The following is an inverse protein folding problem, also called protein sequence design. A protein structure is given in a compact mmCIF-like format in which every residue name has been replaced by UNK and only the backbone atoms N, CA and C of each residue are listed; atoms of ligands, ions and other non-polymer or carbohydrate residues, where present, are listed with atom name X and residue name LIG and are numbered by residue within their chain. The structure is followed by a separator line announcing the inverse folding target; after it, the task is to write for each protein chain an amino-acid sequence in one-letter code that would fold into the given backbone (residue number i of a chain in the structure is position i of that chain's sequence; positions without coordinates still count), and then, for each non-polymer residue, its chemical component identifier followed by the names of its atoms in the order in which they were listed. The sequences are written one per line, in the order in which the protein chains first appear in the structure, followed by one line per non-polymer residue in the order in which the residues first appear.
data_IF_287264221538
#
_entry.id   IF_287264221538
#
_cell.length_a   1.000
_cell.length_b   1.000
_cell.length_c   1.000
_cell.angle_alpha   90.00
_cell.angle_beta   90.00
_cell.angle_gamma   90.00
#
_symmetry.space_group_name_H-M   'P 1'
#
loop_
_entity.id
_entity.type
_entity.pdbx_description
1 polymer ?
#
# COMPACT_ATOMS: atom_id res chain seq x y z
N UNK A 1 1.05 15.07 6.58
CA UNK A 1 -0.01 13.48 6.70
C UNK A 1 0.39 12.89 5.56
N UNK A 2 0.20 11.19 6.26
CA UNK A 2 1.02 10.23 5.65
C UNK A 2 -0.12 9.41 5.11
N UNK A 3 0.10 9.27 3.44
CA UNK A 3 -0.59 8.14 2.96
C UNK A 3 -0.16 6.84 3.07
N UNK A 4 -1.04 6.08 3.36
CA UNK A 4 -0.92 4.09 3.23
C UNK A 4 -1.06 3.86 2.21
N UNK A 5 -0.33 2.75 1.17
CA UNK A 5 -1.49 2.27 -0.17
C UNK A 5 -1.61 0.81 0.29
N UNK A 6 -2.59 -0.21 0.21
CA UNK A 6 -2.86 -1.39 -0.42
C UNK A 6 -3.48 -1.50 -1.29
N UNK A 7 -2.77 -2.72 -2.02
CA UNK A 7 -3.87 -3.14 -3.08
C UNK A 7 -4.95 -3.98 -3.11
N UNK A 8 -6.11 -3.70 -3.47
CA UNK A 8 -7.14 -4.77 -3.06
C UNK A 8 -8.25 -4.81 -4.25
N UNK A 9 -8.44 -6.04 -4.43
CA UNK A 9 -9.97 -6.12 -5.74
C UNK A 9 -11.51 -5.79 -5.21
N UNK A 10 -11.33 -5.15 -4.01
CA UNK A 10 -12.27 -5.20 -3.45
C UNK A 10 -12.48 -3.56 -2.71
N UNK A 11 -14.10 -3.12 -2.86
CA UNK A 11 -14.53 -1.66 -2.48
C UNK A 11 -14.74 -1.72 -0.99
N UNK A 12 -14.56 -2.65 -0.36
CA UNK A 12 -14.64 -2.65 0.62
C UNK A 12 -14.28 -1.68 2.13
N UNK A 13 -13.33 -0.95 1.63
CA UNK A 13 -12.32 0.43 2.42
C UNK A 13 -11.24 -0.73 3.31
N UNK A 14 -11.35 -0.50 4.14
CA UNK A 14 -10.51 -1.05 5.67
C UNK A 14 -10.78 -2.23 5.88
N UNK A 15 -12.09 -2.72 5.36
CA UNK A 15 -12.42 -4.33 5.35
C UNK A 15 -12.05 -5.35 3.93
N UNK A 16 -11.76 -4.53 3.03
CA UNK A 16 -10.68 -5.46 2.17
C UNK A 16 -9.58 -5.96 1.96
N UNK A 17 -10.16 -7.20 1.52
CA UNK A 17 -8.71 -8.16 1.75
C UNK A 17 -7.35 -7.37 0.69
N UNK A 18 -6.56 -7.42 1.30
CA UNK A 18 -5.10 -7.28 0.25
C UNK A 18 -5.38 -8.36 -0.93
N UNK A 19 -5.08 -7.83 -1.86
CA UNK A 19 -4.65 -8.53 -2.58
C UNK A 19 -3.10 -9.08 -3.26
N UNK A 20 -2.80 -10.42 -3.70
CA UNK A 20 -1.62 -11.05 -3.50
C UNK A 20 -0.25 -10.53 -4.05
N UNK A 21 -0.61 -9.54 -5.18
CA UNK A 21 0.29 -8.56 -5.53
C UNK A 21 0.10 -7.12 -6.40
N UNK A 22 0.54 -6.50 -6.24
CA UNK A 22 0.08 -4.76 -7.10
C UNK A 22 -0.41 -5.27 -8.16
N UNK A 23 0.04 -5.95 -9.06
CA UNK A 23 -0.31 -5.85 -10.62
C UNK A 23 -1.60 -6.04 -10.59
N UNK A 24 -2.07 -7.52 -9.73
CA UNK A 24 -3.29 -8.14 -9.91
C UNK A 24 -4.32 -7.32 -9.07
N UNK A 25 -4.33 -6.74 -8.53
CA UNK A 25 -4.91 -5.40 -8.15
C UNK A 25 -5.81 -4.43 -8.75
N UNK A 26 -6.96 -4.37 -9.00
CA UNK A 26 -7.85 -3.50 -9.55
C UNK A 26 -8.27 -1.95 -8.96
N UNK A 27 -7.82 -1.89 -7.70
CA UNK A 27 -7.88 -1.16 -6.82
C UNK A 27 -6.89 -0.65 -5.67
N UNK A 28 -6.44 0.67 -5.71
CA UNK A 28 -5.73 0.81 -4.69
C UNK A 28 -6.63 1.16 -3.10
N UNK A 29 -6.29 0.77 -2.15
CA UNK A 29 -7.49 1.50 -1.05
C UNK A 29 -5.86 2.41 -0.10
N UNK A 30 -6.33 3.78 -0.22
CA UNK A 30 -5.70 4.59 0.22
C UNK A 30 -5.89 5.41 2.06
N UNK A 31 -5.32 4.93 2.85
CA UNK A 31 -5.40 5.45 4.18
C UNK A 31 -4.81 6.69 4.33
N UNK A 32 -5.43 8.19 4.55
CA UNK A 32 -4.78 9.15 5.42
C UNK A 32 -4.47 9.30 6.48
N UNK A 33 -3.18 9.59 7.36
CA UNK A 33 -2.78 9.20 8.65
C UNK A 33 -3.30 10.95 9.02
N UNK A 34 -3.22 10.85 10.41
CA UNK A 34 -2.51 11.87 10.99
C UNK A 34 -2.22 11.82 12.48
N UNK A 35 -0.56 11.36 12.49
CA UNK A 35 -0.23 10.52 13.65
C UNK A 35 -0.37 8.88 13.30
N UNK A 36 -1.16 8.40 13.95
CA UNK A 36 -1.66 7.18 13.92
C UNK A 36 -2.89 7.14 14.52
N UNK A 37 -3.87 8.15 13.62
CA UNK A 37 -5.15 7.85 13.85
C UNK A 37 -5.95 7.95 11.90
N UNK A 38 -6.29 7.32 11.32
CA UNK A 38 -7.10 7.36 10.10
C UNK A 38 -7.98 7.87 9.93
N UNK A 39 -7.28 9.35 9.23
CA UNK A 39 -8.27 10.52 8.91
C UNK A 39 -9.29 10.13 7.64
N UNK A 40 -9.20 9.08 6.62
CA UNK A 40 -10.18 9.70 5.72
C UNK A 40 -9.90 8.13 5.07
N UNK A 41 -10.27 7.27 4.02
CA UNK A 41 -10.31 6.43 3.54
C UNK A 41 -10.61 6.47 2.38
N UNK A 42 -9.86 6.71 1.16
CA UNK A 42 -9.88 6.82 0.07
C UNK A 42 -9.85 5.30 -1.05
N UNK A 43 -11.10 5.00 -1.88
CA UNK A 43 -10.52 3.67 -2.76
C UNK A 43 -10.32 4.52 -4.23
N UNK A 44 -8.48 4.08 -5.10
CA UNK A 44 -8.72 4.89 -6.41
C UNK A 44 -8.64 3.06 -7.10
N UNK A 45 -9.38 3.41 -8.24
CA UNK A 45 -8.72 2.50 -9.66
C UNK A 45 -7.18 2.16 -9.25
N UNK A 46 -6.92 0.89 -9.77
CA UNK A 46 -5.39 1.14 -9.55
C UNK A 46 -5.30 1.37 -11.21
N UNK A 47 -4.46 2.69 -11.40
CA UNK A 47 -3.83 2.89 -12.80
C UNK A 47 -3.36 2.08 -13.67
N UNK A 48 -2.29 1.41 -13.26
CA UNK A 48 -1.26 0.35 -13.23
C UNK A 48 -1.71 -1.22 -13.33
N UNK A 49 -2.27 -2.16 -13.38
CA UNK A 49 -2.77 -3.40 -12.84
C UNK A 49 -1.97 -4.42 -13.67
N UNK A 50 -0.28 -3.96 -14.21
CA UNK A 50 0.47 -4.25 -14.91
C UNK A 50 1.77 -4.06 -14.87
N UNK A 51 2.10 -3.04 -14.06
CA UNK A 51 3.22 -2.76 -14.16
C UNK A 51 3.84 -2.06 -12.75
N UNK A 52 4.78 -2.93 -12.19
CA UNK A 52 5.54 -2.99 -11.32
C UNK A 52 6.22 -1.55 -11.54
N UNK A 53 6.73 -0.87 -12.20
CA UNK A 53 7.69 0.38 -12.21
C UNK A 53 6.87 1.64 -12.11
N UNK A 54 5.37 1.67 -12.66
CA UNK A 54 4.72 2.77 -12.81
C UNK A 54 4.31 2.88 -10.81
N UNK A 55 4.44 2.20 -10.57
CA UNK A 55 3.74 2.23 -8.78
C UNK A 55 4.96 3.77 -8.70
N UNK A 56 6.29 3.64 -9.17
CA UNK A 56 6.79 5.12 -8.33
C UNK A 56 6.42 5.99 -9.21
N UNK A 57 5.92 6.30 -9.74
CA UNK A 57 5.67 7.86 -10.71
C UNK A 57 4.28 8.08 -9.69
N UNK A 58 3.65 6.81 -9.71
CA UNK A 58 2.33 7.03 -8.72
C UNK A 58 2.63 7.46 -7.67
N UNK A 59 3.14 6.80 -6.66
CA UNK A 59 3.56 7.23 -5.54
C UNK A 59 4.47 8.57 -5.54
N UNK A 60 4.72 9.03 -6.56
CA UNK A 60 5.61 10.56 -6.37
C UNK A 60 4.01 11.42 -6.39
N UNK A 61 3.25 11.17 -7.88
CA UNK A 61 1.98 12.06 -8.15
C UNK A 61 1.30 11.96 -6.81
N UNK A 62 1.06 11.06 -6.54
CA UNK A 62 -0.13 11.19 -5.43
C UNK A 62 0.21 11.21 -3.75
N UNK A 63 2.02 11.53 -3.88
CA UNK A 63 2.63 11.78 -2.65
C UNK A 63 2.50 10.50 -1.50
N UNK A 64 2.24 8.87 -1.82
CA UNK A 64 2.20 7.83 -0.82
C UNK A 64 3.50 8.16 -0.26
N UNK A 65 3.85 7.97 1.14
CA UNK A 65 5.01 7.71 1.97
C UNK A 65 4.79 6.41 2.25
N UNK A 66 3.96 5.26 2.47
CA UNK A 66 3.78 4.56 2.65
C UNK A 66 3.33 2.80 1.57
N UNK A 67 3.71 1.86 1.22
CA UNK A 67 3.47 0.90 0.38
C UNK A 67 3.48 -0.09 1.31
N UNK A 68 2.25 -1.36 1.37
CA UNK A 68 2.11 -2.47 1.75
C UNK A 68 1.53 -3.25 0.64
N UNK A 69 2.31 -4.40 0.83
CA UNK A 69 2.35 -5.19 -0.58
C UNK A 69 2.30 -7.16 0.51
N UNK A 70 1.86 -7.54 -0.05
CA UNK A 70 2.00 -9.14 0.36
C UNK A 70 3.48 -9.59 -0.10
N UNK A 71 4.05 -10.50 0.25
CA UNK A 71 5.44 -11.22 0.36
C UNK A 71 5.57 -11.91 -1.23
N UNK A 72 6.77 -11.34 -1.74
CA UNK A 72 7.11 -12.17 -2.96
C UNK A 72 6.73 -11.26 -4.19
N UNK A 73 6.89 -9.79 -4.19
CA UNK A 73 6.56 -8.67 -5.14
C UNK A 73 8.13 -7.78 -5.52
N UNK A 74 8.33 -8.16 -7.02
CA UNK A 74 9.96 -7.65 -7.63
C UNK A 74 9.37 -6.25 -8.06
N UNK A 75 9.20 -5.41 -7.20
CA UNK A 75 9.44 -3.48 -7.05
C UNK A 75 11.26 -3.14 -7.03
N UNK A 76 10.93 -2.14 -7.89
CA UNK A 76 12.26 -1.22 -7.23
C UNK A 76 12.38 -0.27 -6.18
N UNK A 77 12.83 -0.88 -5.60
CA UNK A 77 12.48 -0.74 -4.05
C UNK A 77 13.62 0.28 -4.10
N UNK A 78 14.47 0.38 -4.79
CA UNK A 78 16.18 1.64 -4.88
C UNK A 78 15.27 2.92 -5.11
N UNK A 79 14.22 2.88 -6.20
CA UNK A 79 13.49 3.91 -6.74
C UNK A 79 12.24 4.80 -5.30
N UNK A 80 11.95 3.52 -4.90
CA UNK A 80 10.82 3.65 -4.13
C UNK A 80 11.11 4.39 -2.83
N UNK A 81 12.43 4.18 -2.46
CA UNK A 81 13.53 4.58 -1.40
C UNK A 81 13.71 6.10 -1.62
N UNK A 82 14.02 6.31 -2.65
CA UNK A 82 14.84 7.76 -3.16
C UNK A 82 13.90 8.66 -3.11
N UNK A 83 12.41 7.69 -3.42
CA UNK A 83 10.98 8.91 -3.70
C UNK A 83 10.16 9.15 -2.20
N UNK A 84 11.04 8.96 -1.12
CA UNK A 84 10.20 8.86 0.63
C UNK A 84 9.40 7.86 0.42
N UNK A 85 9.31 7.08 -0.51
CA UNK A 85 8.57 5.66 0.15
C UNK A 85 8.83 4.68 0.75
N UNK A 86 8.64 4.55 2.12
CA UNK A 86 8.73 3.26 2.51
C UNK A 86 8.17 1.96 2.16
N UNK A 87 8.30 0.75 1.92
CA UNK A 87 7.60 -0.63 1.92
C UNK A 87 7.91 -1.44 2.51
N UNK A 88 6.59 -1.51 3.23
CA UNK A 88 6.12 -3.16 3.81
C UNK A 88 5.73 -4.21 3.49
N UNK A 89 6.06 -5.34 3.87
CA UNK A 89 5.13 -6.83 3.39
C UNK A 89 4.48 -7.15 4.49
N UNK A 90 3.12 -7.87 4.17
CA UNK A 90 2.55 -8.50 4.69
C UNK A 90 2.06 -9.72 4.31
N UNK A 91 1.02 -10.79 5.18
CA UNK A 91 0.46 -11.82 4.70
C UNK A 91 -0.95 -11.12 3.67
N UNK A 92 -1.13 -11.69 2.17
CA UNK A 92 -2.04 -11.54 1.25
C UNK A 92 -3.51 -11.94 1.83
N UNK A 93 -3.34 -12.62 2.97
CA UNK A 93 -4.91 -13.10 3.49
C UNK A 93 -5.53 -12.17 4.53
N UNK A 94 -4.65 -10.98 5.03
CA UNK A 94 -5.41 -10.11 6.03
C UNK A 94 -5.86 -8.91 5.34
N UNK A 95 -7.27 -8.55 6.22
CA UNK A 95 -7.65 -7.25 5.46
C UNK A 95 -6.42 -5.50 5.67
N UNK A 96 -7.22 -4.77 5.08
CA UNK A 96 -6.59 -3.71 5.39
C UNK A 96 -6.81 -2.70 6.64
N UNK A 97 -7.61 -2.95 7.26
CA UNK A 97 -7.32 -2.75 8.98
C UNK A 97 -6.32 -3.75 10.02
N UNK A 98 -6.52 -5.00 9.64
CA UNK A 98 -5.51 -5.43 10.19
C UNK A 98 -4.35 -5.50 9.86
N UNK A 99 -4.19 -5.15 8.58
CA UNK A 99 -2.45 -4.77 8.29
C UNK A 99 -1.92 -3.23 8.72
N UNK A 100 -3.09 -2.62 8.74
CA UNK A 100 -2.83 -1.46 9.38
C UNK A 100 -2.39 -1.86 10.84
N UNK A 101 -2.84 -2.73 11.60
CA UNK A 101 -2.80 -2.83 13.07
C UNK A 101 -1.74 -3.38 12.83
N UNK A 102 -1.30 -3.85 12.34
CA UNK A 102 0.45 -4.79 12.41
C UNK A 102 1.14 -3.54 11.75
N UNK A 103 0.84 -2.53 10.64
CA UNK A 103 1.52 -1.53 11.14
C UNK A 103 2.24 -0.66 11.63
N UNK A 104 1.25 -0.01 12.50
CA UNK A 104 1.34 0.82 13.71
C UNK A 104 1.92 -0.14 15.03
N UNK A 105 2.16 -1.63 15.24
CA UNK A 105 2.42 -1.80 16.50
C UNK A 105 3.97 -2.32 15.71
N UNK A 106 4.62 -2.09 14.45
CA UNK A 106 5.74 -2.07 14.43
C UNK A 106 5.53 -3.95 13.96
N UNK A 107 5.13 -4.55 13.89
CA UNK A 107 4.84 -6.24 13.34
C UNK A 107 5.38 -6.16 12.00
N UNK A 108 4.94 -5.34 10.68
CA UNK A 108 5.54 -5.89 9.58
C UNK A 108 6.97 -5.57 9.52
N UNK A 109 7.16 -6.40 8.09
CA UNK A 109 8.71 -6.19 7.38
C UNK A 109 9.06 -5.27 6.78
N UNK A 110 9.85 -4.18 7.37
CA UNK A 110 10.12 -3.28 6.34
C UNK A 110 11.24 -3.35 5.45
N UNK A 111 11.17 -3.21 3.97
CA UNK A 111 12.17 -3.64 2.96
C UNK A 111 13.33 -2.22 2.39
N UNK A 112 12.78 -0.99 2.54
CA UNK A 112 13.32 -0.06 2.11
C UNK A 112 13.01 1.55 3.06
#
# INVERSE_FOLDING_TARGET
MLRVVFPTNQKMSYLSVLESNFEESEYLTVLDLNGQNISDVQIIKNPHPNSAFEIVNECKQERFGVLILPENEELPLSELKKSGVSVFLTDSKKTVLDTYSDFINDKLHKLS
#
